data_IF_103542157235
#
_entry.id   IF_103542157235
#
_cell.length_a   1.000
_cell.length_b   1.000
_cell.length_c   1.000
_cell.angle_alpha   90.00
_cell.angle_beta   90.00
_cell.angle_gamma   90.00
#
_symmetry.space_group_name_H-M   'P 1'
#
loop_
_entity.id
_entity.type
_entity.pdbx_description
1 polymer ?
#
# COMPACT_ATOMS: atom_id res chain seq x y z
N UNK A 1 10.64 -10.05 -26.82
CA UNK A 1 11.36 -9.11 -25.82
C UNK A 1 12.99 -10.12 -25.09
N UNK A 2 13.66 -9.54 -24.48
CA UNK A 2 14.67 -10.17 -24.20
C UNK A 2 14.61 -10.69 -22.84
N UNK A 3 15.15 -12.18 -22.46
CA UNK A 3 15.06 -12.91 -21.13
C UNK A 3 15.65 -12.20 -20.03
N UNK A 4 16.74 -10.86 -20.61
CA UNK A 4 17.43 -9.86 -19.29
C UNK A 4 15.76 -8.93 -18.88
N UNK A 5 14.90 -8.61 -20.19
CA UNK A 5 14.05 -7.49 -19.88
C UNK A 5 13.12 -7.86 -18.80
N UNK A 6 12.96 -9.35 -19.10
CA UNK A 6 11.52 -9.82 -18.62
C UNK A 6 12.36 -9.66 -16.71
N UNK A 7 13.46 -9.95 -16.52
CA UNK A 7 14.15 -10.42 -15.31
C UNK A 7 14.09 -9.03 -14.62
N UNK A 8 14.30 -7.82 -15.39
CA UNK A 8 14.75 -6.42 -14.67
C UNK A 8 13.00 -6.18 -14.27
N UNK A 9 12.15 -6.57 -15.23
CA UNK A 9 10.49 -5.66 -14.97
C UNK A 9 10.40 -6.65 -13.97
N UNK A 10 10.79 -7.71 -13.67
CA UNK A 10 10.24 -8.48 -12.24
C UNK A 10 10.73 -8.30 -11.42
N UNK A 11 12.19 -7.70 -11.01
CA UNK A 11 12.94 -7.10 -10.19
C UNK A 11 12.27 -5.82 -9.69
N UNK A 12 12.14 -4.96 -10.69
CA UNK A 12 11.26 -3.99 -10.42
C UNK A 12 9.67 -3.86 -9.19
N UNK A 13 8.98 -4.89 -10.13
CA UNK A 13 7.36 -5.13 -9.80
C UNK A 13 7.88 -5.71 -8.68
N UNK A 14 8.86 -6.40 -7.60
CA UNK A 14 9.11 -6.81 -6.62
C UNK A 14 9.58 -5.82 -5.86
N UNK A 15 10.50 -5.06 -6.05
CA UNK A 15 10.85 -3.88 -5.42
C UNK A 15 9.81 -2.66 -4.97
N UNK A 16 8.73 -2.75 -5.80
CA UNK A 16 6.94 -1.78 -5.67
C UNK A 16 6.30 -2.34 -4.85
N UNK A 17 6.82 -4.34 -4.43
CA UNK A 17 5.86 -5.32 -3.67
C UNK A 17 4.57 -6.03 -4.29
N UNK A 18 4.72 -5.65 -5.55
CA UNK A 18 3.29 -6.16 -6.67
C UNK A 18 3.57 -7.60 -6.74
N UNK A 19 4.25 -7.58 -6.72
CA UNK A 19 4.80 -9.60 -6.85
C UNK A 19 5.87 -10.00 -5.48
N UNK A 20 5.84 -11.14 -5.65
CA UNK A 20 6.57 -11.64 -4.57
C UNK A 20 7.29 -12.93 -4.89
N UNK A 21 8.73 -13.01 -5.22
CA UNK A 21 9.11 -14.55 -5.56
C UNK A 21 9.62 -15.55 -4.70
N UNK A 22 9.74 -16.76 -4.80
CA UNK A 22 9.70 -17.86 -3.68
C UNK A 22 11.03 -18.71 -4.69
N UNK A 23 12.02 -18.90 -4.28
CA UNK A 23 12.85 -20.26 -5.05
C UNK A 23 12.68 -21.64 -4.12
N UNK A 24 13.22 -22.65 -5.24
CA UNK A 24 12.65 -23.82 -5.28
C UNK A 24 11.79 -24.12 -5.75
N UNK A 25 11.41 -25.99 -5.77
CA UNK A 25 10.80 -26.63 -6.78
C UNK A 25 9.22 -25.92 -6.15
N UNK A 26 8.32 -25.69 -7.57
CA UNK A 26 6.82 -25.05 -7.38
C UNK A 26 7.24 -23.08 -6.86
N UNK A 27 8.74 -23.40 -7.28
CA UNK A 27 8.72 -21.44 -6.92
C UNK A 27 8.43 -20.78 -8.32
N UNK A 28 8.41 -19.78 -7.87
CA UNK A 28 8.34 -18.66 -9.05
C UNK A 28 8.19 -17.45 -8.42
N UNK A 29 7.08 -16.33 -9.68
CA UNK A 29 7.16 -14.68 -9.20
C UNK A 29 5.38 -14.91 -9.07
N UNK A 30 4.51 -14.50 -7.93
CA UNK A 30 3.36 -14.14 -8.00
C UNK A 30 3.14 -13.40 -7.48
N UNK A 31 1.65 -12.51 -8.20
CA UNK A 31 1.04 -11.47 -7.62
C UNK A 31 0.75 -11.50 -6.17
N UNK A 32 1.12 -10.31 -5.37
CA UNK A 32 0.78 -10.43 -3.86
C UNK A 32 0.40 -8.50 -3.87
N UNK A 33 -0.44 -8.29 -2.89
CA UNK A 33 -1.02 -7.14 -2.42
C UNK A 33 0.64 -6.25 -1.64
N UNK A 34 0.52 -5.37 -2.04
CA UNK A 34 1.27 -4.22 -1.58
C UNK A 34 1.05 -4.18 0.23
N UNK A 35 1.78 -5.02 0.91
CA UNK A 35 1.79 -4.51 2.40
C UNK A 35 1.19 -3.35 2.94
N UNK A 36 0.87 -2.79 4.05
CA UNK A 36 0.53 -1.96 4.46
C UNK A 36 2.03 -1.11 4.83
N UNK A 37 3.17 -1.37 5.40
CA UNK A 37 4.39 -1.13 5.71
C UNK A 37 4.89 -0.29 4.44
N UNK A 38 4.82 -1.12 3.42
CA UNK A 38 5.56 -0.81 1.71
C UNK A 38 5.01 0.21 1.11
N UNK A 39 3.47 0.22 1.52
CA UNK A 39 2.60 1.60 1.34
C UNK A 39 3.23 2.87 2.08
N UNK A 40 3.39 2.88 3.37
CA UNK A 40 3.70 3.26 3.79
C UNK A 40 5.42 4.03 3.27
N UNK A 41 5.99 3.36 3.75
CA UNK A 41 7.54 3.50 2.82
C UNK A 41 7.70 4.05 1.33
N UNK A 42 6.65 3.66 0.38
CA UNK A 42 6.50 4.58 -0.85
C UNK A 42 5.89 5.70 -0.60
N UNK A 43 4.62 5.92 0.02
CA UNK A 43 3.83 7.43 0.66
C UNK A 43 5.15 8.44 1.33
N UNK A 44 5.85 8.00 2.06
CA UNK A 44 6.54 8.58 3.08
C UNK A 44 7.91 9.42 1.61
N UNK A 45 8.68 8.78 1.45
CA UNK A 45 9.66 9.15 0.14
C UNK A 45 8.95 9.95 -0.09
N UNK A 46 7.65 10.14 -1.17
CA UNK A 46 7.06 10.76 -1.78
C UNK A 46 6.84 12.61 -1.17
N UNK A 47 6.28 12.21 0.13
CA UNK A 47 5.64 13.03 1.07
C UNK A 47 6.98 13.89 1.89
N UNK A 48 8.30 13.64 1.73
CA UNK A 48 9.58 13.91 2.55
C UNK A 48 9.87 15.08 1.50
N UNK A 49 9.26 15.02 0.07
CA UNK A 49 9.94 15.99 -0.77
C UNK A 49 8.94 17.32 -1.10
N UNK A 50 7.62 17.15 0.41
CA UNK A 50 6.61 17.82 0.41
C UNK A 50 6.12 18.62 1.31
N UNK A 51 5.72 19.86 1.93
CA UNK A 51 5.81 20.86 2.46
C UNK A 51 4.57 20.47 3.50
N UNK A 52 4.56 19.68 3.81
CA UNK A 52 3.11 18.61 4.57
C UNK A 52 2.89 19.34 6.01
N UNK A 53 1.97 19.71 6.34
CA UNK A 53 1.71 20.49 7.92
C UNK A 53 0.38 20.39 8.53
N UNK A 54 0.47 20.27 9.60
CA UNK A 54 -0.99 19.35 10.88
C UNK A 54 -1.80 19.96 9.73
N UNK A 55 -2.22 20.92 9.35
CA UNK A 55 -3.46 21.54 8.38
C UNK A 55 -3.86 20.21 7.58
N UNK A 56 -2.89 19.86 6.59
CA UNK A 56 -3.22 18.95 5.52
C UNK A 56 -3.49 18.16 6.02
N UNK A 57 -3.41 16.89 7.26
CA UNK A 57 -3.95 16.11 8.13
C UNK A 57 -5.05 16.32 9.06
N UNK A 58 -5.35 17.40 9.26
CA UNK A 58 -6.89 17.70 9.62
C UNK A 58 -7.76 17.96 8.24
N UNK A 59 -7.41 18.21 6.78
CA UNK A 59 -8.24 18.27 5.88
C UNK A 59 -8.59 17.27 5.59
N UNK A 60 -7.63 15.90 5.44
CA UNK A 60 -7.75 14.99 5.44
C UNK A 60 -8.65 14.01 6.65
N UNK A 61 -9.04 14.25 8.01
CA UNK A 61 -9.49 13.91 8.59
C UNK A 61 -10.98 14.27 8.49
N UNK A 62 -11.29 15.65 8.05
CA UNK A 62 -12.39 16.19 7.76
C UNK A 62 -13.11 15.42 7.31
N UNK A 63 -12.56 15.25 6.22
CA UNK A 63 -13.46 14.38 5.17
C UNK A 63 -13.43 13.22 5.07
N UNK A 64 -12.64 11.98 5.89
CA UNK A 64 -12.89 10.28 5.79
C UNK A 64 -13.21 10.13 7.30
N UNK A 65 -13.04 11.06 8.29
CA UNK A 65 -13.65 10.43 9.43
C UNK A 65 -15.31 10.33 10.20
N UNK A 66 -15.68 11.71 9.42
CA UNK A 66 -17.38 11.43 9.52
C UNK A 66 -18.01 10.52 8.21
N UNK A 67 -17.74 9.93 7.19
CA UNK A 67 -18.00 9.30 6.40
C UNK A 67 -17.60 7.87 7.36
N UNK A 68 -16.72 7.48 7.72
CA UNK A 68 -16.18 6.46 8.31
C UNK A 68 -17.17 5.79 9.72
N UNK A 69 -17.35 6.88 10.30
CA UNK A 69 -17.93 7.47 11.87
C UNK A 69 -19.42 6.94 10.92
N UNK A 70 -20.09 7.85 10.15
CA UNK A 70 -21.41 7.19 9.35
C UNK A 70 -21.81 6.03 9.17
N UNK A 71 -20.61 5.09 8.63
CA UNK A 71 -20.94 3.69 7.74
C UNK A 71 -20.82 2.92 9.03
N UNK A 72 -20.59 3.65 10.36
CA UNK A 72 -20.61 2.06 11.44
C UNK A 72 -21.85 2.40 12.17
N UNK A 73 -22.64 3.79 11.73
CA UNK A 73 -24.22 3.71 12.48
C UNK A 73 -25.49 2.56 11.65
N UNK A 74 -25.67 2.02 12.92
CA UNK A 74 -26.52 0.57 13.02
C UNK A 74 -25.84 -0.47 12.90
N UNK A 75 -24.36 -0.98 12.85
CA UNK A 75 -23.72 -1.43 12.53
C UNK A 75 -23.04 -2.05 13.61
N UNK A 76 -22.84 -1.05 14.27
CA UNK A 76 -22.07 -1.11 15.51
C UNK A 76 -22.85 -2.31 16.61
N UNK A 77 -22.46 -3.38 16.29
CA UNK A 77 -22.65 -4.75 17.99
C UNK A 77 -21.92 -4.32 19.15
N UNK A 78 -22.49 -4.35 20.10
CA UNK A 78 -22.42 -3.86 21.25
C UNK A 78 -21.45 -5.27 21.99
N UNK A 79 -20.25 -5.47 21.67
CA UNK A 79 -19.39 -6.36 21.99
C UNK A 79 -19.40 -6.30 23.67
N UNK A 80 -19.87 -7.24 24.56
CA UNK A 80 -19.66 -7.67 26.09
C UNK A 80 -18.69 -8.16 26.19
#
# INVERSE_FOLDING_TARGET
MSKGTIREATRLLEAQGLIKTRTGPGGGCFVHEVSELRTIALLSNYFYFKNLNISDIYQIRKLLEPEVAGSLAGNLKKNN
#
